data_IF_973219375894
#
_entry.id   IF_973219375894
#
_cell.length_a   1.000
_cell.length_b   1.000
_cell.length_c   1.000
_cell.angle_alpha   90.00
_cell.angle_beta   90.00
_cell.angle_gamma   90.00
#
_symmetry.space_group_name_H-M   'P 1'
#
loop_
_entity.id
_entity.type
_entity.pdbx_description
1 polymer ?
#
# COMPACT_ATOMS: atom_id res chain seq x y z
N UNK A 1 14.55 28.50 -91.87
CA UNK A 1 13.79 27.76 -93.34
C UNK A 1 12.70 27.79 -93.38
N UNK A 2 11.82 29.43 -93.60
CA UNK A 2 10.52 29.65 -94.58
C UNK A 2 10.07 28.46 -95.48
N UNK A 3 9.19 27.79 -95.05
CA UNK A 3 9.02 26.79 -96.59
C UNK A 3 8.67 27.60 -97.30
N UNK A 4 9.13 26.85 -98.79
CA UNK A 4 9.43 27.57 -100.05
C UNK A 4 8.30 28.09 -100.81
N UNK A 5 8.14 28.65 -101.66
CA UNK A 5 6.45 29.53 -101.82
C UNK A 5 6.00 28.32 -102.71
N UNK A 6 6.55 27.24 -103.23
CA UNK A 6 6.37 26.11 -104.13
C UNK A 6 5.40 25.49 -102.92
N UNK A 7 6.41 24.79 -102.14
CA UNK A 7 6.17 23.62 -101.41
C UNK A 7 4.79 24.38 -100.30
N UNK A 8 4.37 25.69 -100.24
CA UNK A 8 3.39 26.39 -99.06
C UNK A 8 2.11 25.99 -100.13
N UNK A 9 2.15 26.42 -101.51
CA UNK A 9 1.15 26.92 -102.86
C UNK A 9 0.73 25.15 -102.64
N UNK A 10 1.45 24.20 -102.21
CA UNK A 10 1.15 22.74 -102.93
C UNK A 10 0.43 22.42 -100.93
N UNK A 11 0.70 22.76 -100.16
CA UNK A 11 0.39 22.15 -98.80
C UNK A 11 -1.17 22.97 -98.76
N UNK A 12 -1.41 24.52 -99.09
CA UNK A 12 -2.66 24.74 -99.61
C UNK A 12 -3.45 24.28 -100.56
N UNK A 13 -3.44 23.79 -101.54
CA UNK A 13 -4.02 23.04 -102.03
C UNK A 13 -4.28 21.57 -101.41
N UNK A 14 -3.19 21.12 -101.11
CA UNK A 14 -3.63 20.19 -100.29
C UNK A 14 -4.76 20.25 -99.50
N UNK A 15 -4.57 21.23 -97.93
CA UNK A 15 -5.34 21.58 -97.13
C UNK A 15 -7.03 22.16 -97.57
N UNK A 16 -7.29 22.57 -98.66
CA UNK A 16 -8.01 22.57 -99.58
C UNK A 16 -8.85 21.56 -99.69
N UNK A 17 -8.27 20.52 -100.80
CA UNK A 17 -8.85 19.01 -101.24
C UNK A 17 -9.28 18.58 -99.64
N UNK A 18 -8.12 18.35 -98.60
CA UNK A 18 -8.87 17.16 -97.44
C UNK A 18 -9.71 18.21 -96.72
N UNK A 19 -9.92 19.42 -97.09
CA UNK A 19 -11.38 20.13 -96.00
C UNK A 19 -12.67 19.59 -96.96
N UNK A 20 -12.65 19.58 -98.37
CA UNK A 20 -13.46 19.35 -99.12
C UNK A 20 -13.96 17.72 -99.27
N UNK A 21 -13.21 17.09 -98.80
CA UNK A 21 -13.17 15.46 -98.27
C UNK A 21 -14.05 15.34 -97.02
N UNK A 22 -13.48 16.27 -96.47
CA UNK A 22 -14.22 16.35 -94.57
C UNK A 22 -15.72 16.23 -94.67
N UNK A 23 -15.85 17.39 -95.47
CA UNK A 23 -17.29 17.94 -96.03
C UNK A 23 -18.08 16.35 -96.48
N UNK A 24 -17.76 16.08 -97.34
CA UNK A 24 -17.95 14.56 -98.21
C UNK A 24 -18.15 13.81 -97.14
N UNK A 25 -17.24 13.17 -96.53
CA UNK A 25 -17.20 12.35 -95.60
C UNK A 25 -18.30 12.86 -94.30
N UNK A 26 -18.34 13.76 -94.09
CA UNK A 26 -19.39 13.91 -92.88
C UNK A 26 -20.83 13.45 -93.31
N UNK A 27 -20.89 13.81 -94.74
CA UNK A 27 -21.88 13.49 -94.94
C UNK A 27 -22.16 12.20 -95.36
N UNK A 28 -21.32 11.17 -95.66
CA UNK A 28 -21.44 9.69 -95.71
C UNK A 28 -20.80 9.29 -94.33
N UNK A 29 -20.59 9.36 -93.48
CA UNK A 29 -20.57 8.72 -92.34
C UNK A 29 -21.92 8.80 -91.15
N UNK A 30 -22.82 9.86 -91.83
CA UNK A 30 -24.18 9.58 -91.77
C UNK A 30 -25.38 9.15 -92.13
N UNK A 31 -24.57 8.23 -93.42
CA UNK A 31 -25.72 7.43 -94.16
C UNK A 31 -25.70 5.83 -93.72
N UNK A 32 -26.62 5.69 -94.18
CA UNK A 32 -26.80 4.40 -93.67
C UNK A 32 -25.68 3.19 -94.93
N UNK A 33 -25.16 1.97 -94.23
CA UNK A 33 -24.88 1.02 -94.62
C UNK A 33 -25.61 0.49 -96.21
N UNK A 34 -27.09 -0.07 -95.66
CA UNK A 34 -27.64 -0.22 -96.77
C UNK A 34 -28.85 0.83 -97.15
N UNK A 35 -28.97 1.86 -98.48
CA UNK A 35 -29.85 2.46 -98.51
C UNK A 35 -30.80 2.17 -99.50
N UNK A 36 -31.09 0.26 -99.32
CA UNK A 36 -32.05 -0.27 -99.53
C UNK A 36 -33.18 0.13 -99.38
N UNK A 37 -33.64 0.71 -98.19
CA UNK A 37 -34.34 0.98 -97.02
C UNK A 37 -35.26 2.18 -97.68
N UNK A 38 -34.51 3.08 -98.37
CA UNK A 38 -34.85 4.70 -98.61
C UNK A 38 -35.66 4.51 -100.00
N UNK A 39 -35.93 3.45 -100.51
CA UNK A 39 -36.30 3.07 -102.06
C UNK A 39 -37.22 2.29 -102.08
N UNK A 40 -37.64 1.51 -100.81
CA UNK A 40 -39.01 0.10 -100.46
C UNK A 40 -40.52 1.39 -100.38
N UNK A 41 -41.03 1.38 -101.32
CA UNK A 41 -42.56 2.42 -101.05
C UNK A 41 -42.76 1.60 -99.39
N UNK A 42 -42.85 0.44 -99.03
CA UNK A 42 -43.28 -0.23 -97.86
C UNK A 42 -42.96 0.34 -96.56
N UNK A 43 -41.36 0.57 -96.63
CA UNK A 43 -40.56 1.14 -95.51
C UNK A 43 -41.07 2.84 -95.43
N UNK A 44 -41.49 3.33 -96.68
CA UNK A 44 -41.50 5.18 -96.90
C UNK A 44 -43.33 5.07 -96.19
N UNK A 45 -44.23 4.25 -96.22
CA UNK A 45 -45.38 4.04 -96.37
C UNK A 45 -45.63 3.91 -94.38
N UNK A 46 -44.64 3.20 -93.92
CA UNK A 46 -44.85 2.56 -92.73
C UNK A 46 -44.23 4.02 -91.93
N UNK A 47 -43.09 4.77 -92.37
CA UNK A 47 -42.54 6.30 -91.56
C UNK A 47 -43.71 6.96 -91.55
N UNK A 48 -44.68 7.13 -92.98
CA UNK A 48 -46.03 7.91 -92.76
C UNK A 48 -47.38 7.45 -92.02
N UNK A 49 -47.12 6.65 -91.73
CA UNK A 49 -48.14 6.07 -90.75
C UNK A 49 -47.62 6.66 -89.00
N UNK A 50 -46.09 5.89 -88.89
CA UNK A 50 -45.79 6.49 -87.41
C UNK A 50 -45.95 7.85 -87.76
N UNK A 51 -45.35 8.70 -88.36
CA UNK A 51 -45.19 10.35 -88.16
C UNK A 51 -46.89 10.84 -88.32
N UNK A 52 -47.94 9.84 -89.00
CA UNK A 52 -49.37 10.71 -88.74
C UNK A 52 -50.01 10.30 -87.43
N UNK A 53 -49.61 9.20 -86.93
CA UNK A 53 -50.04 8.59 -85.62
C UNK A 53 -50.18 9.03 -84.62
N UNK A 54 -49.00 10.08 -84.35
CA UNK A 54 -48.36 10.23 -83.07
C UNK A 54 -48.24 10.17 -82.32
N UNK A 55 -48.07 8.42 -82.26
CA UNK A 55 -47.70 7.32 -81.26
C UNK A 55 -45.94 7.70 -81.04
N UNK A 56 -45.66 8.52 -80.32
CA UNK A 56 -44.73 8.47 -79.51
C UNK A 56 -45.00 7.49 -78.12
N UNK A 57 -44.30 6.61 -78.02
CA UNK A 57 -43.80 5.65 -76.80
C UNK A 57 -44.54 4.02 -76.76
N UNK A 58 -43.86 3.26 -77.14
CA UNK A 58 -44.31 2.11 -76.35
C UNK A 58 -44.62 0.78 -77.01
N UNK A 59 -43.87 0.64 -78.30
CA UNK A 59 -43.49 -0.52 -78.91
C UNK A 59 -42.33 -0.81 -78.83
N UNK A 60 -41.59 -1.30 -78.14
CA UNK A 60 -40.33 -1.82 -77.96
C UNK A 60 -40.29 -3.43 -78.62
N UNK A 61 -39.29 -3.54 -79.27
CA UNK A 61 -39.30 -4.88 -79.41
C UNK A 61 -39.62 -5.49 -81.12
N UNK A 62 -38.36 -4.95 -82.08
CA UNK A 62 -39.03 -5.12 -83.53
C UNK A 62 -39.67 -4.07 -84.70
N UNK A 63 -38.80 -2.62 -83.87
CA UNK A 63 -38.90 -1.88 -85.31
C UNK A 63 -37.67 -2.08 -86.38
N UNK A 64 -38.11 -2.68 -87.42
CA UNK A 64 -37.43 -3.07 -88.39
C UNK A 64 -35.87 -1.75 -88.52
N UNK A 65 -34.83 -2.21 -89.11
CA UNK A 65 -33.61 -1.32 -89.24
C UNK A 65 -33.76 -0.70 -90.80
N UNK A 66 -34.59 -1.41 -91.42
CA UNK A 66 -35.16 -0.75 -92.60
C UNK A 66 -36.48 0.68 -92.36
N UNK A 67 -37.15 0.62 -91.60
CA UNK A 67 -37.54 1.80 -90.96
C UNK A 67 -37.29 2.87 -90.66
N UNK A 68 -36.19 2.33 -89.74
CA UNK A 68 -35.60 3.75 -88.66
C UNK A 68 -34.75 4.38 -90.16
N UNK A 69 -34.15 3.65 -91.18
CA UNK A 69 -32.81 3.89 -92.38
C UNK A 69 -34.18 4.86 -93.02
N UNK A 70 -35.45 4.39 -93.35
CA UNK A 70 -36.59 5.46 -94.23
C UNK A 70 -36.49 6.32 -93.20
N UNK A 71 -36.55 6.31 -91.99
CA UNK A 71 -36.89 7.82 -91.60
C UNK A 71 -36.01 8.79 -91.57
N UNK A 72 -34.41 8.76 -91.83
CA UNK A 72 -33.39 9.51 -92.30
C UNK A 72 -33.47 10.43 -93.33
N UNK A 73 -33.99 9.55 -94.06
CA UNK A 73 -34.30 10.56 -95.45
C UNK A 73 -36.12 11.15 -95.76
N UNK A 74 -36.70 10.70 -94.79
CA UNK A 74 -38.21 11.08 -95.35
C UNK A 74 -37.84 12.39 -95.70
N UNK A 75 -37.34 13.25 -94.41
CA UNK A 75 -37.64 14.54 -94.17
C UNK A 75 -36.78 15.34 -95.74
N UNK A 76 -36.08 14.74 -96.13
CA UNK A 76 -35.13 15.67 -97.55
C UNK A 76 -36.04 15.31 -98.45
N UNK A 77 -37.51 13.88 -98.52
CA UNK A 77 -38.26 13.17 -99.85
C UNK A 77 -39.54 14.15 -99.79
N UNK A 78 -39.56 14.50 -98.81
CA UNK A 78 -40.57 15.86 -98.11
C UNK A 78 -40.40 17.04 -99.19
N UNK A 79 -39.38 16.91 -98.70
CA UNK A 79 -38.97 18.58 -100.24
C UNK A 79 -38.96 18.67 -101.00
N UNK A 80 -38.79 16.89 -101.85
CA UNK A 80 -38.39 17.01 -103.57
C UNK A 80 -40.49 16.68 -104.16
N UNK A 81 -41.26 16.14 -103.03
CA UNK A 81 -42.43 15.68 -103.64
C UNK A 81 -43.03 14.29 -102.59
N UNK A 82 -44.03 13.68 -102.74
CA UNK A 82 -44.83 12.53 -102.05
C UNK A 82 -43.63 11.74 -101.47
N UNK A 83 -42.94 12.07 -100.14
CA UNK A 83 -42.29 10.90 -100.11
C UNK A 83 -42.24 8.94 -100.25
N UNK A 84 -43.64 8.75 -100.86
CA UNK A 84 -43.87 7.60 -100.78
C UNK A 84 -43.65 7.54 -102.65
N UNK A 85 -43.63 8.12 -103.21
CA UNK A 85 -43.92 8.30 -104.59
C UNK A 85 -42.44 8.16 -104.90
N UNK A 86 -41.53 6.76 -104.98
CA UNK A 86 -39.96 7.02 -105.34
C UNK A 86 -39.90 7.06 -106.70
N UNK A 87 -40.88 6.98 -107.57
CA UNK A 87 -40.32 7.84 -108.95
C UNK A 87 -40.76 9.13 -109.26
N UNK A 88 -41.17 9.82 -108.72
CA UNK A 88 -41.58 11.22 -108.72
C UNK A 88 -40.80 11.64 -108.17
N UNK A 89 -40.30 11.73 -106.72
CA UNK A 89 -39.12 11.95 -106.04
C UNK A 89 -37.90 11.81 -106.58
N UNK A 90 -37.30 13.06 -107.23
CA UNK A 90 -35.91 13.62 -107.59
C UNK A 90 -34.51 12.56 -106.32
N UNK A 91 -35.00 12.92 -105.25
CA UNK A 91 -33.88 12.41 -104.24
C UNK A 91 -33.85 11.04 -104.21
N UNK A 92 -34.98 10.31 -104.25
CA UNK A 92 -35.13 8.83 -104.00
C UNK A 92 -35.13 7.97 -104.98
N UNK A 93 -35.09 9.13 -106.33
CA UNK A 93 -34.68 8.48 -107.53
C UNK A 93 -33.16 8.38 -107.88
N UNK A 94 -32.45 9.59 -107.65
CA UNK A 94 -30.81 9.42 -107.48
C UNK A 94 -30.75 8.13 -106.23
N UNK A 95 -31.07 8.44 -105.16
CA UNK A 95 -30.99 6.48 -104.22
C UNK A 95 -30.90 5.50 -104.87
N UNK A 96 -32.03 5.48 -105.69
CA UNK A 96 -32.19 4.04 -106.07
C UNK A 96 -31.80 3.87 -107.49
N UNK A 97 -31.19 5.00 -108.26
CA UNK A 97 -30.02 4.73 -109.06
C UNK A 97 -28.67 4.64 -108.68
N UNK A 98 -28.43 4.86 -107.36
CA UNK A 98 -27.14 4.68 -106.56
C UNK A 98 -26.97 3.22 -106.19
N UNK A 99 -28.14 2.77 -105.24
CA UNK A 99 -28.39 1.47 -104.77
C UNK A 99 -28.52 0.09 -106.19
N UNK A 100 -28.96 0.67 -107.09
CA UNK A 100 -29.00 -0.36 -107.87
C UNK A 100 -27.78 -0.33 -108.78
N UNK A 101 -26.60 0.46 -108.85
CA UNK A 101 -25.70 0.76 -109.39
C UNK A 101 -24.53 0.26 -108.70
N UNK A 102 -24.82 0.68 -107.19
CA UNK A 102 -23.58 -0.83 -106.58
C UNK A 102 -24.70 -2.40 -105.95
N UNK A 103 -25.67 -2.59 -106.37
CA UNK A 103 -25.80 -3.75 -106.40
C UNK A 103 -25.55 -4.84 -107.91
N UNK A 104 -25.53 -3.78 -108.65
CA UNK A 104 -25.03 -4.25 -109.96
C UNK A 104 -23.15 -4.29 -110.33
N UNK A 105 -22.94 -3.54 -109.65
CA UNK A 105 -20.91 -3.31 -109.70
C UNK A 105 -20.73 -4.64 -108.44
N UNK A 106 -21.73 -4.69 -107.27
CA UNK A 106 -21.29 -5.79 -106.35
C UNK A 106 -21.62 -6.98 -106.80
N UNK A 107 -22.37 -7.26 -107.95
CA UNK A 107 -22.56 -8.93 -108.46
C UNK A 107 -21.53 -8.71 -109.84
N UNK A 108 -21.57 -7.75 -110.09
CA UNK A 108 -20.27 -8.01 -111.48
C UNK A 108 -18.62 -8.13 -110.29
N UNK A 109 -18.70 -7.58 -109.68
CA UNK A 109 -17.41 -8.25 -108.78
C UNK A 109 -16.57 -9.57 -108.01
N UNK A 110 -18.59 -9.67 -107.67
CA UNK A 110 -18.55 -11.57 -106.97
C UNK A 110 -18.79 -12.30 -108.73
N UNK A 111 -18.98 -12.31 -109.53
CA UNK A 111 -19.20 -13.25 -110.16
C UNK A 111 -18.11 -13.43 -111.33
N UNK A 112 -17.86 -11.93 -111.87
CA UNK A 112 -16.28 -11.67 -112.75
C UNK A 112 -15.43 -11.46 -111.98
N UNK A 113 -15.18 -11.11 -110.80
CA UNK A 113 -14.33 -10.63 -110.10
C UNK A 113 -13.45 -9.01 -110.55
N UNK A 114 -14.01 -8.24 -111.17
CA UNK A 114 -13.71 -7.34 -111.63
C UNK A 114 -14.84 -6.08 -112.06
N UNK A 115 -14.36 -4.82 -111.81
CA UNK A 115 -15.55 -4.08 -111.82
C UNK A 115 -15.22 -2.85 -112.91
N UNK A 116 -15.78 -2.63 -113.89
CA UNK A 116 -15.47 -1.90 -115.32
C UNK A 116 -15.13 -0.26 -114.56
N UNK A 117 -14.16 0.30 -115.06
CA UNK A 117 -13.76 1.28 -114.86
C UNK A 117 -15.31 2.74 -115.34
N UNK A 118 -15.60 2.14 -116.47
CA UNK A 118 -17.19 3.19 -116.62
C UNK A 118 -18.40 3.06 -115.12
N UNK A 119 -18.19 2.01 -114.83
CA UNK A 119 -18.78 1.67 -113.75
C UNK A 119 -18.51 2.28 -112.47
N UNK A 120 -17.54 2.46 -112.37
CA UNK A 120 -16.59 3.16 -110.96
C UNK A 120 -16.77 4.95 -111.46
N UNK A 121 -16.84 5.39 -112.43
CA UNK A 121 -16.64 6.88 -113.03
C UNK A 121 -18.42 6.63 -112.92
N UNK A 122 -19.21 6.64 -113.24
CA UNK A 122 -20.53 6.28 -112.90
C UNK A 122 -21.30 6.53 -111.77
N UNK A 123 -20.99 5.74 -110.59
CA UNK A 123 -20.91 5.61 -109.02
C UNK A 123 -20.47 6.83 -108.59
N UNK A 124 -19.08 6.83 -108.68
CA UNK A 124 -18.80 8.49 -108.35
C UNK A 124 -19.38 9.57 -108.90
N UNK A 125 -20.12 10.09 -109.87
CA UNK A 125 -20.89 11.25 -110.37
C UNK A 125 -22.38 10.90 -109.66
N UNK A 126 -23.06 9.70 -109.27
CA UNK A 126 -23.94 9.56 -108.86
C UNK A 126 -24.27 9.74 -107.99
N UNK A 127 -22.84 9.00 -106.86
CA UNK A 127 -22.75 9.56 -105.05
C UNK A 127 -22.15 10.80 -105.08
N UNK A 128 -21.83 11.64 -106.11
CA UNK A 128 -21.29 12.93 -105.57
C UNK A 128 -22.64 13.87 -105.67
N UNK A 129 -23.64 13.17 -106.86
CA UNK A 129 -25.05 14.03 -107.10
C UNK A 129 -25.90 13.50 -105.70
N UNK A 130 -25.75 12.60 -105.20
CA UNK A 130 -26.32 12.06 -104.20
C UNK A 130 -25.81 12.76 -102.61
N UNK A 131 -24.74 12.93 -102.25
CA UNK A 131 -24.31 13.88 -101.24
C UNK A 131 -24.41 15.65 -101.68
N UNK A 132 -24.42 16.01 -102.71
CA UNK A 132 -25.04 17.40 -102.94
C UNK A 132 -25.97 17.35 -102.73
N UNK A 133 -27.21 16.51 -103.16
CA UNK A 133 -28.45 16.66 -102.88
C UNK A 133 -29.19 16.66 -101.44
N UNK A 134 -28.40 15.94 -100.29
CA UNK A 134 -28.48 15.57 -99.45
C UNK A 134 -28.11 16.77 -98.85
N UNK A 135 -26.32 17.43 -98.56
CA UNK A 135 -25.60 18.29 -98.10
C UNK A 135 -27.08 19.51 -98.36
N UNK A 136 -27.43 20.17 -99.83
CA UNK A 136 -28.66 21.72 -99.98
C UNK A 136 -29.49 21.26 -99.17
N UNK A 137 -29.83 19.83 -98.78
CA UNK A 137 -31.12 19.63 -98.33
C UNK A 137 -30.59 19.63 -96.75
N UNK A 138 -29.76 20.15 -96.18
CA UNK A 138 -29.03 19.87 -94.77
C UNK A 138 -29.47 18.67 -93.77
N UNK A 139 -28.65 17.49 -94.65
CA UNK A 139 -29.61 16.32 -94.30
C UNK A 139 -28.52 16.22 -92.73
N UNK A 140 -27.07 16.54 -93.30
CA UNK A 140 -26.73 16.19 -91.69
C UNK A 140 -27.29 16.90 -90.21
N UNK A 141 -27.53 18.39 -90.75
CA UNK A 141 -28.26 18.43 -89.98
C UNK A 141 -29.55 18.38 -88.90
N UNK A 142 -30.60 17.64 -90.46
CA UNK A 142 -31.89 17.27 -89.97
C UNK A 142 -31.26 15.46 -89.31
N UNK A 143 -30.17 14.88 -89.48
CA UNK A 143 -29.68 13.53 -88.79
C UNK A 143 -29.25 13.77 -87.52
N UNK A 144 -28.74 14.62 -87.15
CA UNK A 144 -27.89 15.16 -85.76
C UNK A 144 -29.22 15.73 -84.96
N UNK A 145 -30.39 16.62 -85.97
CA UNK A 145 -31.61 17.05 -84.51
C UNK A 145 -32.08 15.60 -84.49
N UNK A 146 -32.57 14.65 -85.34
CA UNK A 146 -32.79 13.15 -85.24
C UNK A 146 -32.34 12.36 -84.23
N UNK A 147 -30.79 12.23 -84.15
CA UNK A 147 -29.65 11.65 -82.93
C UNK A 147 -30.11 12.37 -81.84
N UNK A 148 -30.45 13.56 -81.56
CA UNK A 148 -30.30 14.73 -80.11
C UNK A 148 -32.04 14.43 -79.37
N UNK A 149 -32.70 13.99 -80.49
CA UNK A 149 -33.88 13.90 -80.00
C UNK A 149 -34.07 12.67 -79.11
N UNK A 150 -33.37 11.91 -79.76
CA UNK A 150 -33.68 10.38 -79.76
C UNK A 150 -32.68 10.26 -78.60
N UNK A 151 -31.85 10.81 -78.13
CA UNK A 151 -30.95 11.20 -76.87
C UNK A 151 -30.85 11.64 -75.73
N UNK A 152 -32.32 12.37 -76.29
CA UNK A 152 -32.85 13.19 -75.04
C UNK A 152 -34.14 12.38 -74.95
N UNK A 153 -34.65 11.75 -75.47
CA UNK A 153 -35.83 10.94 -74.89
C UNK A 153 -35.25 9.56 -74.26
N UNK A 154 -34.04 9.13 -74.00
CA UNK A 154 -33.71 7.99 -73.92
C UNK A 154 -32.31 7.97 -72.67
N UNK A 155 -32.61 8.60 -71.66
CA UNK A 155 -31.53 8.83 -70.69
C UNK A 155 -31.07 7.80 -69.83
N UNK A 156 -31.83 6.53 -70.28
CA UNK A 156 -31.46 5.14 -69.09
C UNK A 156 -31.35 3.85 -70.17
N UNK A 157 -31.00 3.80 -71.22
CA UNK A 157 -30.24 2.96 -71.89
C UNK A 157 -29.34 3.78 -72.83
N UNK A 158 -28.34 2.78 -73.25
CA UNK A 158 -27.38 3.30 -74.07
C UNK A 158 -28.13 2.14 -75.18
N UNK A 159 -28.54 2.67 -76.44
CA UNK A 159 -29.02 1.91 -77.18
C UNK A 159 -28.46 2.07 -78.74
N UNK A 160 -27.54 1.17 -79.33
CA UNK A 160 -26.81 1.73 -80.31
C UNK A 160 -27.49 1.41 -81.78
N UNK A 161 -28.94 1.28 -81.76
CA UNK A 161 -29.92 1.29 -82.61
C UNK A 161 -29.14 2.20 -84.15
N UNK A 162 -28.94 3.51 -83.83
CA UNK A 162 -28.29 4.52 -85.25
C UNK A 162 -26.97 3.65 -85.13
N UNK A 163 -26.06 3.67 -84.65
CA UNK A 163 -24.44 3.08 -84.48
C UNK A 163 -24.22 2.19 -85.51
N UNK A 164 -25.27 0.91 -85.27
CA UNK A 164 -25.32 -0.05 -86.25
C UNK A 164 -25.56 0.11 -87.73
N UNK A 165 -26.30 1.34 -88.19
CA UNK A 165 -26.46 1.79 -89.19
C UNK A 165 -25.48 2.35 -90.11
N UNK A 166 -24.60 2.80 -89.70
CA UNK A 166 -23.57 3.85 -90.07
C UNK A 166 -22.10 3.19 -90.45
N UNK A 167 -21.25 3.07 -91.15
CA UNK A 167 -20.36 2.69 -91.04
C UNK A 167 -19.03 3.10 -90.44
N UNK A 168 -18.45 2.07 -89.73
CA UNK A 168 -17.16 2.66 -88.39
C UNK A 168 -16.05 2.56 -89.25
N UNK A 169 -15.88 2.46 -90.61
CA UNK A 169 -15.23 2.39 -91.27
C UNK A 169 -15.09 4.19 -91.68
N UNK A 170 -16.33 4.52 -92.22
CA UNK A 170 -15.93 5.99 -92.59
C UNK A 170 -15.78 7.16 -91.90
N UNK A 171 -16.62 6.50 -90.42
CA UNK A 171 -16.63 7.63 -89.50
C UNK A 171 -14.83 7.63 -89.05
N UNK A 172 -14.06 6.58 -88.86
CA UNK A 172 -12.57 6.17 -88.83
C UNK A 172 -11.78 7.21 -89.78
N UNK A 173 -12.10 6.97 -91.03
CA UNK A 173 -11.65 7.58 -92.07
C UNK A 173 -12.07 9.23 -92.28
N UNK A 174 -12.90 9.73 -91.53
CA UNK A 174 -13.21 10.76 -91.12
C UNK A 174 -11.93 11.81 -90.20
N UNK A 175 -12.11 10.91 -88.69
CA UNK A 175 -11.17 11.20 -87.63
C UNK A 175 -9.76 11.05 -88.49
N UNK A 176 -9.17 9.97 -89.38
CA UNK A 176 -8.27 10.01 -89.72
C UNK A 176 -7.57 11.07 -90.82
N UNK A 177 -8.44 11.91 -91.31
CA UNK A 177 -8.26 12.89 -92.36
C UNK A 177 -8.41 14.46 -91.75
N UNK A 178 -9.58 14.30 -90.36
CA UNK A 178 -8.90 15.49 -89.56
C UNK A 178 -7.69 15.95 -88.99
N UNK A 179 -7.12 14.95 -88.30
CA UNK A 179 -6.13 14.65 -88.32
C UNK A 179 -4.84 14.73 -89.01
N UNK A 180 -4.89 14.31 -89.92
CA UNK A 180 -4.45 14.66 -91.33
C UNK A 180 -4.20 16.27 -91.69
N UNK A 181 -5.77 17.16 -91.65
CA UNK A 181 -5.67 18.19 -92.15
C UNK A 181 -4.84 19.20 -90.80
N UNK A 182 -5.13 18.79 -89.65
CA UNK A 182 -4.70 19.25 -88.28
C UNK A 182 -3.06 19.24 -88.37
N UNK A 183 -3.16 18.38 -88.05
CA UNK A 183 -1.13 18.07 -89.26
C UNK A 183 -0.56 19.24 -90.18
N UNK A 184 -1.01 18.88 -90.64
CA UNK A 184 -0.68 19.68 -91.99
C UNK A 184 -0.83 21.25 -91.92
N UNK A 185 -1.57 21.59 -91.58
CA UNK A 185 -2.10 23.02 -90.70
C UNK A 185 -0.80 23.75 -89.78
N UNK A 186 -0.63 22.81 -88.39
CA UNK A 186 0.38 23.01 -87.90
C UNK A 186 1.99 22.80 -88.48
N UNK A 187 2.30 21.65 -89.11
CA UNK A 187 3.03 22.13 -90.31
C UNK A 187 3.44 23.17 -91.11
N UNK A 188 2.68 23.83 -91.55
CA UNK A 188 2.34 24.58 -92.06
C UNK A 188 2.64 26.33 -91.57
N UNK A 189 2.57 25.78 -90.18
CA UNK A 189 2.60 27.47 -89.30
C UNK A 189 4.07 27.44 -88.12
N UNK A 190 4.45 26.17 -87.95
CA UNK A 190 5.78 26.23 -87.28
C UNK A 190 6.72 26.76 -87.99
N UNK A 191 7.56 27.59 -87.29
CA UNK A 191 8.86 28.30 -87.86
C UNK A 191 10.28 27.96 -87.41
N UNK A 192 11.31 27.73 -88.01
CA UNK A 192 12.59 26.62 -87.95
C UNK A 192 13.20 27.58 -86.48
N UNK A 193 12.85 29.02 -86.18
CA UNK A 193 13.06 29.75 -84.98
C UNK A 193 12.34 29.55 -84.09
N UNK A 194 11.24 28.51 -83.92
CA UNK A 194 10.38 28.41 -82.87
C UNK A 194 10.67 26.71 -82.28
N UNK A 195 11.24 25.79 -83.68
CA UNK A 195 12.09 24.77 -83.13
C UNK A 195 13.38 24.93 -82.58
N UNK A 196 13.89 25.84 -82.86
CA UNK A 196 15.50 26.39 -82.10
C UNK A 196 15.33 26.54 -80.40
N UNK A 197 14.08 27.42 -80.46
CA UNK A 197 13.02 27.73 -79.58
C UNK A 197 13.09 26.44 -78.41
N UNK A 198 12.23 25.86 -78.58
CA UNK A 198 12.07 24.78 -78.10
C UNK A 198 12.84 23.76 -77.77
N UNK A 199 13.90 23.29 -78.93
CA UNK A 199 15.28 22.68 -78.37
C UNK A 199 15.85 23.36 -77.39
N UNK A 200 16.64 24.65 -77.41
CA UNK A 200 17.33 24.91 -76.42
C UNK A 200 15.98 24.76 -74.56
N UNK A 201 14.83 24.90 -74.81
CA UNK A 201 14.49 24.73 -73.72
C UNK A 201 14.15 23.03 -73.06
N UNK A 202 14.04 22.50 -73.80
CA UNK A 202 14.36 20.85 -73.46
C UNK A 202 15.44 20.49 -73.30
N UNK A 203 16.79 21.27 -73.79
CA UNK A 203 18.32 20.68 -73.74
C UNK A 203 18.60 21.32 -72.15
N UNK A 204 17.63 22.79 -71.85
CA UNK A 204 18.25 22.99 -70.74
C UNK A 204 17.48 22.03 -69.77
N UNK A 205 16.22 21.54 -69.63
CA UNK A 205 15.18 20.74 -69.14
C UNK A 205 16.00 19.57 -68.77
N UNK A 206 16.49 19.26 -70.00
CA UNK A 206 17.22 17.68 -69.90
C UNK A 206 18.54 17.57 -68.75
N UNK A 207 19.35 18.92 -68.72
CA UNK A 207 20.45 19.52 -68.55
C UNK A 207 20.04 19.97 -66.40
N UNK A 208 18.95 20.26 -66.48
CA UNK A 208 18.17 20.36 -64.45
C UNK A 208 18.30 19.02 -64.46
N UNK A 209 17.56 18.09 -65.14
CA UNK A 209 17.15 16.80 -64.32
C UNK A 209 18.49 16.01 -64.22
N UNK A 210 19.57 16.06 -65.34
CA UNK A 210 20.87 15.57 -65.07
C UNK A 210 21.57 16.01 -63.97
N UNK A 211 21.44 17.22 -63.68
CA UNK A 211 21.98 18.16 -62.18
C UNK A 211 21.34 17.75 -60.95
N UNK A 212 20.17 17.78 -60.76
CA UNK A 212 19.10 17.02 -59.99
C UNK A 212 19.34 15.68 -59.81
N UNK A 213 19.25 15.22 -60.75
CA UNK A 213 19.90 13.19 -60.60
C UNK A 213 21.19 13.03 -59.73
N UNK A 214 22.12 13.99 -60.09
CA UNK A 214 23.53 14.02 -59.66
C UNK A 214 23.18 14.77 -57.99
N UNK A 215 22.64 15.36 -57.38
CA UNK A 215 22.57 15.88 -56.10
C UNK A 215 21.96 15.03 -55.48
N UNK A 216 20.78 14.04 -56.00
CA UNK A 216 19.75 13.27 -55.31
C UNK A 216 20.64 11.84 -55.32
N UNK A 217 21.99 11.59 -56.06
CA UNK A 217 22.69 10.53 -55.87
C UNK A 217 23.66 10.97 -54.70
N UNK A 218 24.13 12.39 -54.40
CA UNK A 218 24.80 13.17 -53.64
C UNK A 218 24.45 12.56 -51.93
N UNK A 219 22.70 13.26 -51.87
CA UNK A 219 21.88 13.13 -51.08
C UNK A 219 21.99 11.98 -49.99
N UNK A 220 21.53 10.81 -51.76
CA UNK A 220 21.54 9.11 -51.08
C UNK A 220 22.49 8.72 -50.25
N UNK A 221 23.83 9.17 -50.80
CA UNK A 221 25.22 8.70 -50.17
C UNK A 221 25.14 9.14 -48.74
N UNK A 222 25.06 10.81 -48.48
CA UNK A 222 24.92 11.25 -47.38
C UNK A 222 24.65 10.27 -46.36
N UNK A 223 23.14 10.41 -46.67
CA UNK A 223 21.78 9.43 -45.72
C UNK A 223 22.28 8.17 -45.83
N UNK A 224 22.67 7.48 -46.28
CA UNK A 224 23.78 5.66 -46.39
C UNK A 224 24.53 6.10 -45.46
N UNK A 225 25.65 6.94 -45.60
CA UNK A 225 26.93 7.00 -44.45
C UNK A 225 26.44 7.68 -43.05
N UNK A 226 25.30 8.55 -43.00
CA UNK A 226 24.97 8.84 -41.67
C UNK A 226 24.14 7.92 -41.14
N UNK A 227 23.46 7.03 -41.99
CA UNK A 227 23.24 5.74 -41.03
C UNK A 227 23.48 4.79 -40.86
N UNK A 228 24.48 4.78 -41.79
CA UNK A 228 26.05 3.34 -41.27
C UNK A 228 26.16 4.05 -39.79
N UNK A 229 26.80 5.22 -39.62
CA UNK A 229 27.07 6.20 -38.25
C UNK A 229 26.62 6.06 -37.48
N UNK A 230 25.31 6.48 -37.25
CA UNK A 230 24.36 5.80 -35.96
C UNK A 230 24.36 4.79 -36.06
N UNK A 231 24.12 3.46 -36.85
CA UNK A 231 24.13 2.49 -36.46
C UNK A 231 25.67 1.66 -35.67
N UNK A 232 26.34 2.44 -36.24
CA UNK A 232 27.80 2.17 -35.38
C UNK A 232 27.76 2.72 -33.82
N UNK A 233 27.06 3.70 -33.53
CA UNK A 233 27.00 4.42 -32.54
C UNK A 233 26.00 3.93 -31.87
N UNK A 234 25.00 3.21 -32.09
CA UNK A 234 24.17 2.62 -31.38
C UNK A 234 24.48 1.12 -31.07
N UNK A 235 25.20 0.44 -31.93
CA UNK A 235 26.19 -0.95 -31.39
C UNK A 235 27.38 -0.61 -30.68
N UNK A 236 27.64 0.45 -30.26
CA UNK A 236 28.89 0.89 -29.35
C UNK A 236 28.04 0.99 -27.85
N UNK A 237 26.69 1.69 -27.67
CA UNK A 237 26.00 1.94 -26.69
C UNK A 237 25.16 0.32 -26.26
N UNK A 238 25.04 -0.15 -27.60
CA UNK A 238 23.98 -1.72 -26.74
C UNK A 238 25.43 -2.13 -26.31
N UNK A 239 26.56 -2.23 -26.66
CA UNK A 239 27.70 -2.75 -25.87
C UNK A 239 28.53 -2.08 -24.52
N UNK A 240 28.30 -0.78 -24.44
CA UNK A 240 28.37 -0.47 -22.93
C UNK A 240 27.27 -0.67 -22.34
N UNK A 241 26.01 -0.31 -23.16
CA UNK A 241 24.91 -0.83 -21.60
C UNK A 241 25.31 -2.38 -21.76
N UNK A 242 25.70 -3.46 -22.36
CA UNK A 242 25.90 -4.61 -21.60
C UNK A 242 26.67 -5.10 -20.71
N UNK A 243 27.82 -4.00 -20.88
CA UNK A 243 29.26 -3.77 -19.54
C UNK A 243 28.45 -3.44 -18.25
N UNK A 244 27.67 -2.46 -18.73
CA UNK A 244 27.14 -1.95 -17.03
C UNK A 244 25.84 -2.48 -16.59
N UNK A 245 25.30 -3.78 -17.39
CA UNK A 245 24.76 -4.74 -17.23
C UNK A 245 25.34 -5.22 -16.17
N UNK A 246 26.44 -6.02 -17.06
CA UNK A 246 27.12 -7.36 -16.28
C UNK A 246 27.80 -6.62 -14.81
N UNK A 247 28.15 -5.09 -14.56
CA UNK A 247 28.78 -4.67 -13.28
C UNK A 247 28.01 -4.59 -12.34
N UNK A 248 26.37 -4.13 -12.67
CA UNK A 248 25.49 -4.60 -11.35
C UNK A 248 25.38 -5.76 -11.32
N UNK A 249 25.21 -6.57 -12.53
CA UNK A 249 25.13 -8.42 -12.03
C UNK A 249 26.59 -8.80 -10.78
N UNK A 250 27.49 -8.46 -11.27
CA UNK A 250 28.58 -8.76 -10.44
C UNK A 250 28.75 -8.00 -8.85
N UNK A 251 27.53 -6.57 -8.90
CA UNK A 251 28.02 -6.39 -7.96
C UNK A 251 27.15 -6.30 -6.89
N UNK A 252 26.11 -6.91 -7.41
CA UNK A 252 24.33 -7.44 -6.76
C UNK A 252 24.92 -8.93 -6.40
N UNK A 253 25.74 -9.65 -7.32
CA UNK A 253 26.39 -11.08 -6.56
C UNK A 253 27.23 -10.79 -5.11
N UNK A 254 28.00 -9.77 -5.22
CA UNK A 254 29.20 -9.16 -4.06
C UNK A 254 28.40 -8.95 -2.93
N UNK A 255 27.20 -8.09 -3.27
CA UNK A 255 26.46 -7.45 -1.98
C UNK A 255 25.87 -8.97 -1.45
N UNK A 256 25.30 -9.61 -1.99
CA UNK A 256 24.69 -10.56 -1.62
C UNK A 256 25.29 -11.67 -0.89
N UNK A 257 26.67 -12.13 -1.21
CA UNK A 257 28.11 -12.90 -0.67
C UNK A 257 27.87 -11.92 0.45
N UNK A 258 27.95 -10.85 0.28
CA UNK A 258 28.56 -9.83 1.86
C UNK A 258 27.46 -10.13 2.94
N UNK A 259 26.41 -10.26 2.45
CA UNK A 259 25.03 -10.09 3.15
C UNK A 259 25.24 -11.31 3.85
N UNK A 260 24.97 -11.96 3.51
CA UNK A 260 24.84 -13.94 3.72
C UNK A 260 25.95 -13.72 5.21
N UNK A 261 27.44 -13.73 4.17
CA UNK A 261 28.57 -13.34 5.60
C UNK A 261 28.32 -12.77 6.82
N UNK A 262 27.84 -11.71 6.79
CA UNK A 262 27.36 -10.80 7.82
C UNK A 262 26.11 -11.02 8.84
N UNK A 263 25.05 -11.83 8.10
CA UNK A 263 23.99 -12.63 8.57
C UNK A 263 24.69 -14.08 8.96
N UNK A 264 25.43 -14.57 8.94
CA UNK A 264 26.35 -15.81 9.30
C UNK A 264 27.36 -15.48 10.57
N UNK A 265 28.21 -14.40 10.34
CA UNK A 265 28.62 -13.66 11.99
C UNK A 265 27.96 -13.19 12.79
N UNK A 266 26.68 -12.21 12.57
CA UNK A 266 25.65 -11.78 13.65
C UNK A 266 25.15 -13.07 14.30
N UNK A 267 24.77 -14.17 13.53
CA UNK A 267 23.52 -15.78 13.78
C UNK A 267 24.81 -15.81 14.44
N UNK A 268 26.32 -16.42 14.64
CA UNK A 268 27.51 -16.51 16.07
C UNK A 268 27.33 -15.85 16.82
N UNK A 269 27.56 -14.71 16.55
CA UNK A 269 27.96 -13.40 17.65
C UNK A 269 26.67 -13.45 18.49
N UNK A 270 25.11 -13.90 17.94
CA UNK A 270 23.91 -13.62 19.15
C UNK A 270 24.50 -15.28 19.83
N UNK A 271 24.67 -16.30 19.07
CA UNK A 271 24.61 -17.38 19.78
C UNK A 271 25.52 -17.38 20.63
N UNK A 272 27.04 -17.30 20.51
CA UNK A 272 28.02 -16.74 21.75
C UNK A 272 27.85 -16.04 22.85
N UNK A 273 26.80 -14.73 22.72
CA UNK A 273 25.74 -14.20 23.49
C UNK A 273 25.27 -15.34 24.25
N UNK A 274 24.05 -15.59 23.62
CA UNK A 274 23.01 -16.93 24.40
C UNK A 274 24.22 -17.78 25.30
N UNK A 275 25.07 -18.56 24.53
CA UNK A 275 26.19 -19.02 25.41
C UNK A 275 26.97 -18.71 26.99
N UNK A 276 27.02 -17.55 26.70
CA UNK A 276 27.54 -16.58 27.91
C UNK A 276 26.40 -16.24 28.59
N UNK A 277 25.63 -16.07 28.26
CA UNK A 277 24.36 -15.47 29.61
C UNK A 277 23.89 -16.81 29.81
N UNK A 278 23.97 -18.06 29.33
CA UNK A 278 23.71 -19.30 29.81
C UNK A 278 24.61 -19.66 31.12
N UNK A 279 26.26 -19.57 31.01
CA UNK A 279 27.18 -19.44 31.37
C UNK A 279 26.90 -18.88 32.76
N UNK A 280 27.01 -17.43 32.54
CA UNK A 280 27.04 -16.52 33.52
C UNK A 280 25.61 -16.42 34.67
N UNK A 281 24.58 -17.16 33.79
CA UNK A 281 23.64 -17.95 34.49
C UNK A 281 23.74 -18.66 35.11
N UNK A 282 24.42 -20.07 34.90
CA UNK A 282 24.89 -21.46 35.73
C UNK A 282 26.00 -20.21 36.98
N UNK A 283 26.73 -19.78 36.80
CA UNK A 283 27.40 -19.56 37.79
C UNK A 283 26.83 -18.07 38.78
N UNK A 284 25.72 -17.53 38.54
CA UNK A 284 24.99 -17.23 39.83
C UNK A 284 24.23 -17.95 40.45
N UNK A 285 23.90 -19.11 39.30
CA UNK A 285 23.06 -20.10 40.41
C UNK A 285 24.10 -20.69 41.18
N UNK A 286 24.98 -21.01 40.90
CA UNK A 286 26.02 -21.91 41.96
C UNK A 286 26.45 -20.91 43.06
N UNK A 287 26.70 -19.73 42.78
CA UNK A 287 26.83 -18.45 43.79
C UNK A 287 25.60 -18.26 44.68
N UNK A 288 24.50 -18.57 44.43
CA UNK A 288 22.69 -18.48 45.30
C UNK A 288 23.23 -19.77 45.74
N UNK A 289 23.32 -20.71 45.61
CA UNK A 289 23.33 -22.05 46.23
C UNK A 289 23.83 -22.03 46.88
N UNK A 290 25.58 -21.50 47.00
CA UNK A 290 26.52 -21.43 48.21
C UNK A 290 26.32 -20.57 48.99
N UNK A 291 25.77 -19.79 48.91
CA UNK A 291 25.56 -18.43 49.71
C UNK A 291 24.04 -18.82 50.93
N UNK A 292 22.71 -19.72 50.24
CA UNK A 292 21.90 -20.09 50.61
C UNK A 292 22.61 -21.04 52.09
N UNK A 293 23.55 -22.17 51.32
CA UNK A 293 24.26 -23.03 52.33
C UNK A 293 24.54 -22.56 53.34
N UNK A 294 25.68 -21.64 52.73
CA UNK A 294 26.50 -20.53 54.23
C UNK A 294 25.48 -19.78 55.02
N UNK A 295 24.35 -19.30 54.53
CA UNK A 295 23.53 -18.39 55.55
C UNK A 295 22.82 -19.47 56.35
N UNK A 296 22.22 -20.61 55.90
CA UNK A 296 22.03 -21.83 56.96
C UNK A 296 22.86 -22.67 57.67
N UNK A 297 24.32 -22.05 57.24
CA UNK A 297 25.13 -23.38 58.22
C UNK A 297 24.99 -22.00 59.78
N UNK A 298 25.11 -20.41 59.08
CA UNK A 298 25.20 -19.18 59.75
C UNK A 298 23.97 -19.15 60.85
N UNK A 299 23.10 -19.71 60.24
CA UNK A 299 21.62 -19.53 61.03
C UNK A 299 21.50 -20.44 62.52
N UNK A 300 22.45 -21.62 61.95
CA UNK A 300 22.13 -22.89 62.89
C UNK A 300 23.20 -22.53 63.51
N UNK A 301 24.50 -22.45 63.45
CA UNK A 301 25.46 -21.70 64.52
C UNK A 301 24.91 -20.87 65.31
N UNK A 302 24.05 -19.45 64.99
CA UNK A 302 23.66 -18.73 66.04
C UNK A 302 22.29 -19.59 66.82
N UNK A 303 21.69 -20.62 66.16
CA UNK A 303 20.78 -21.19 66.86
C UNK A 303 21.32 -21.68 68.05
N UNK A 304 22.30 -22.45 67.94
CA UNK A 304 23.45 -23.68 68.86
C UNK A 304 23.74 -22.05 69.40
N UNK A 305 24.26 -21.04 69.67
CA UNK A 305 25.17 -20.31 70.39
C UNK A 305 23.53 -19.82 71.11
N UNK A 306 22.75 -19.52 70.27
CA UNK A 306 21.67 -19.08 71.46
C UNK A 306 20.96 -20.22 72.09
N UNK A 307 21.16 -21.08 72.11
CA UNK A 307 20.67 -22.76 72.84
C UNK A 307 21.70 -22.61 74.15
N UNK A 308 23.17 -22.31 73.56
CA UNK A 308 24.11 -22.75 74.74
C UNK A 308 23.80 -21.59 75.81
N UNK A 309 23.30 -20.18 75.49
CA UNK A 309 23.41 -18.98 76.06
C UNK A 309 22.21 -19.24 77.13
N UNK A 310 20.62 -19.49 76.43
CA UNK A 310 19.88 -19.54 76.98
C UNK A 310 20.18 -20.77 78.40
N UNK A 311 20.88 -21.73 78.22
CA UNK A 311 21.02 -22.97 79.10
C UNK A 311 22.16 -22.24 79.96
N UNK A 312 22.69 -21.43 79.52
CA UNK A 312 24.13 -21.50 80.84
C UNK A 312 22.72 -19.92 81.78
N UNK A 313 22.13 -19.00 81.09
CA UNK A 313 21.12 -18.18 81.46
C UNK A 313 20.49 -19.11 82.97
N UNK A 314 19.53 -19.89 82.32
CA UNK A 314 18.73 -20.94 83.34
C UNK A 314 19.76 -21.41 83.98
N UNK A 315 20.89 -21.97 84.61
CA UNK A 315 21.46 -22.56 85.17
C UNK A 315 22.18 -21.02 86.17
N UNK A 316 22.74 -19.96 85.85
CA UNK A 316 23.11 -19.13 86.35
C UNK A 316 21.53 -18.40 87.21
N UNK A 317 20.50 -18.57 86.76
CA UNK A 317 18.91 -17.82 86.99
C UNK A 317 18.61 -19.24 88.21
N UNK A 318 18.81 -20.21 88.07
CA UNK A 318 19.05 -21.35 89.19
C UNK A 318 19.71 -21.27 90.25
N UNK A 319 20.93 -21.00 90.05
CA UNK A 319 21.71 -20.60 91.09
C UNK A 319 21.51 -19.71 91.93
N UNK A 320 21.18 -18.30 91.14
CA UNK A 320 20.74 -17.20 91.98
C UNK A 320 19.97 -17.50 92.75
N UNK A 321 18.80 -18.10 92.33
CA UNK A 321 17.70 -18.63 93.20
C UNK A 321 17.83 -19.41 94.18
N UNK A 322 18.78 -20.07 93.90
CA UNK A 322 18.96 -21.44 95.31
C UNK A 322 19.78 -20.61 96.30
N UNK A 323 20.64 -19.08 96.11
CA UNK A 323 21.44 -19.07 97.15
C UNK A 323 20.38 -17.74 97.75
N UNK A 324 19.60 -17.44 97.01
CA UNK A 324 18.08 -16.18 97.56
C UNK A 324 17.64 -17.30 98.17
N UNK A 325 16.99 -18.58 98.49
CA UNK A 325 16.28 -19.63 99.04
C UNK A 325 17.42 -20.13 100.19
N UNK A 326 18.48 -19.99 99.96
CA UNK A 326 19.41 -20.49 100.99
C UNK A 326 19.63 -19.55 102.24
N UNK A 327 19.81 -18.04 101.45
CA UNK A 327 20.32 -16.78 102.55
C UNK A 327 18.74 -16.37 103.09
N UNK A 328 17.57 -16.91 102.57
CA UNK A 328 16.22 -16.27 103.26
C UNK A 328 15.73 -17.63 104.45
N UNK A 329 16.81 -19.03 104.17
CA UNK A 329 16.82 -19.81 104.97
C UNK A 329 17.55 -19.50 106.73
N UNK A 330 18.75 -19.01 106.24
CA UNK A 330 19.90 -18.93 107.08
C UNK A 330 19.15 -17.55 108.17
N UNK A 331 18.68 -16.46 107.56
CA UNK A 331 18.09 -15.62 107.89
C UNK A 331 16.86 -15.62 108.62
N UNK A 332 16.01 -16.54 108.53
CA UNK A 332 14.88 -16.98 108.95
C UNK A 332 14.99 -17.93 110.29
N UNK A 333 16.20 -18.80 110.46
CA UNK A 333 17.12 -19.39 111.27
C UNK A 333 17.63 -17.95 112.22
N UNK A 334 18.33 -17.33 111.92
CA UNK A 334 18.80 -15.92 112.74
C UNK A 334 17.85 -15.59 113.45
N UNK A 335 16.69 -15.16 112.72
CA UNK A 335 15.55 -14.60 113.59
C UNK A 335 14.86 -15.46 114.31
N UNK A 336 14.81 -16.99 114.18
CA UNK A 336 14.46 -17.90 115.15
C UNK A 336 15.21 -17.88 116.22
N UNK A 337 16.54 -17.65 115.99
CA UNK A 337 17.63 -18.06 117.50
C UNK A 337 17.50 -16.58 117.97
N UNK A 338 17.15 -15.23 117.12
CA UNK A 338 17.62 -13.70 118.19
C UNK A 338 15.88 -14.33 119.22
N UNK A 339 14.57 -14.11 118.31
CA UNK A 339 13.74 -14.52 119.10
C UNK A 339 13.88 -15.20 120.67
N UNK A 340 14.68 -16.62 120.30
CA UNK A 340 14.42 -17.23 121.86
C UNK A 340 15.63 -16.69 122.24
N UNK A 341 16.60 -16.30 122.35
CA UNK A 341 17.57 -15.69 122.92
C UNK A 341 16.70 -14.34 123.65
N UNK A 342 16.19 -13.61 122.67
CA UNK A 342 15.26 -12.38 123.74
C UNK A 342 14.20 -12.91 124.63
N UNK A 343 13.55 -14.27 124.26
CA UNK A 343 12.62 -14.87 125.25
C UNK A 343 13.67 -15.65 126.48
N UNK A 344 14.93 -16.22 126.48
CA UNK A 344 15.58 -16.40 127.09
C UNK A 344 15.98 -15.12 128.33
N UNK A 345 16.41 -13.92 127.94
CA UNK A 345 16.59 -13.01 128.26
C UNK A 345 15.59 -12.14 129.25
N UNK A 346 14.05 -12.78 128.48
CA UNK A 346 13.20 -11.90 129.17
C UNK A 346 12.74 -12.82 130.42
N UNK A 347 12.99 -14.26 130.32
CA UNK A 347 12.88 -15.40 131.58
C UNK A 347 13.69 -14.90 132.39
N UNK A 348 15.15 -14.54 131.93
CA UNK A 348 16.44 -14.16 133.06
C UNK A 348 16.09 -12.76 134.11
N UNK A 349 15.31 -12.46 133.22
CA UNK A 349 14.82 -10.93 133.98
C UNK A 349 13.74 -11.19 134.82
N UNK A 350 13.00 -11.58 134.42
CA UNK A 350 11.80 -12.24 135.64
C UNK A 350 12.63 -12.83 136.82
N UNK A 351 13.32 -14.08 136.85
CA UNK A 351 13.90 -14.49 137.23
C UNK A 351 14.92 -13.80 138.63
N UNK A 352 15.36 -12.53 137.70
CA UNK A 352 16.24 -11.21 138.61
C UNK A 352 15.27 -10.60 139.37
N UNK A 353 14.22 -10.24 139.04
CA UNK A 353 12.81 -9.24 139.62
C UNK A 353 12.61 -10.62 140.79
N UNK A 354 12.17 -11.82 140.65
CA UNK A 354 12.01 -12.47 141.69
C UNK A 354 13.00 -12.85 142.49
N UNK A 355 14.34 -12.80 142.38
CA UNK A 355 15.49 -13.12 143.33
C UNK A 355 15.50 -11.36 144.25
N UNK A 356 15.19 -10.26 143.81
CA UNK A 356 15.27 -8.55 144.47
C UNK A 356 14.00 -8.75 144.87
N UNK A 357 12.97 -9.37 144.90
CA UNK A 357 11.83 -9.54 145.41
C UNK A 357 11.90 -10.51 146.84
N UNK A 358 12.66 -11.53 146.96
CA UNK A 358 13.16 -12.19 147.78
C UNK A 358 14.01 -11.98 148.86
N UNK A 359 15.13 -11.07 148.45
CA UNK A 359 16.28 -10.47 148.98
C UNK A 359 15.40 -9.25 149.68
N UNK A 360 14.27 -8.79 149.26
CA UNK A 360 13.60 -7.52 150.16
C UNK A 360 13.29 -8.04 151.53
N UNK A 361 12.16 -8.99 150.82
CA UNK A 361 11.43 -10.02 151.79
C UNK A 361 12.80 -10.60 153.43
N UNK A 362 13.91 -10.88 152.96
CA UNK A 362 15.03 -11.15 153.98
C UNK A 362 15.59 -9.93 154.52
N UNK A 363 15.84 -8.44 153.79
CA UNK A 363 16.06 -7.80 154.44
C UNK A 363 14.79 -7.12 155.62
N UNK A 364 13.39 -7.34 155.09
CA UNK A 364 12.02 -7.08 156.17
C UNK A 364 12.58 -7.85 157.37
N UNK A 365 13.09 -9.29 157.18
CA UNK A 365 12.88 -10.26 158.18
C UNK A 365 14.28 -9.98 159.26
N UNK A 366 15.08 -9.32 158.57
CA UNK A 366 16.47 -9.14 159.55
C UNK A 366 15.98 -7.63 160.61
N UNK A 367 15.52 -7.07 159.59
CA UNK A 367 14.78 -5.61 160.30
C UNK A 367 14.26 -6.24 161.85
N UNK A 368 13.34 -7.07 161.45
CA UNK A 368 12.68 -7.55 162.49
C UNK A 368 13.22 -8.06 163.28
N UNK A 369 14.18 -9.08 163.44
CA UNK A 369 14.92 -9.88 164.39
C UNK A 369 15.75 -8.70 164.95
N UNK A 370 16.72 -7.94 164.29
CA UNK A 370 17.32 -6.62 165.11
C UNK A 370 16.25 -6.64 165.89
N UNK A 371 15.72 -5.61 165.85
CA UNK A 371 14.21 -5.09 166.24
C UNK A 371 13.83 -6.00 167.41
N UNK A 372 13.37 -7.25 167.41
CA UNK A 372 13.98 -8.48 168.76
C UNK A 372 14.65 -8.66 169.67
N UNK A 373 15.76 -8.45 168.97
CA UNK A 373 17.16 -8.74 169.88
C UNK A 373 17.20 -7.15 170.76
N UNK A 374 16.55 -5.67 170.38
CA UNK A 374 16.83 -5.26 171.29
C UNK A 374 16.01 -5.41 172.09
N UNK A 375 14.48 -5.82 171.92
CA UNK A 375 13.02 -6.03 173.06
C UNK A 375 14.13 -7.08 174.21
N UNK A 376 14.58 -7.52 173.51
CA UNK A 376 15.34 -8.72 174.56
C UNK A 376 16.67 -8.31 175.44
N UNK A 377 17.20 -7.43 174.80
CA UNK A 377 18.55 -6.83 175.54
C UNK A 377 17.78 -5.27 176.78
N UNK A 378 16.83 -5.42 176.53
CA UNK A 378 15.94 -4.29 177.27
C UNK A 378 15.33 -5.05 178.32
N UNK A 379 14.41 -6.16 177.87
CA UNK A 379 14.17 -6.82 179.32
C UNK A 379 14.91 -7.58 180.06
N UNK A 380 16.27 -7.95 179.82
CA UNK A 380 17.27 -8.81 180.41
C UNK A 380 18.09 -7.29 181.56
N UNK A 381 18.10 -6.08 180.96
CA UNK A 381 18.39 -5.34 181.61
C UNK A 381 17.29 -4.68 183.26
N UNK A 382 15.77 -5.15 182.50
CA UNK A 382 14.81 -4.74 183.47
C UNK A 382 14.93 -5.80 184.86
N UNK A 383 15.51 -6.99 184.45
CA UNK A 383 15.44 -8.43 185.32
C UNK A 383 16.75 -7.98 186.21
N UNK A 384 18.34 -7.38 185.49
CA UNK A 384 18.92 -7.13 186.61
C UNK A 384 18.43 -6.15 187.96
N UNK A 385 17.98 -4.55 187.14
CA UNK A 385 17.05 -3.76 187.83
C UNK A 385 16.32 -4.25 189.33
N UNK A 386 14.93 -5.05 188.50
CA UNK A 386 14.72 -5.21 189.81
C UNK A 386 15.26 -6.98 190.92
N UNK A 387 16.69 -7.28 190.46
CA UNK A 387 17.04 -8.19 191.59
C UNK A 387 18.15 -7.25 192.37
N UNK A 388 17.96 -6.46 191.77
CA UNK A 388 19.35 -5.04 192.82
C UNK A 388 18.04 -4.52 193.94
N UNK A 389 16.78 -4.42 193.53
CA UNK A 389 16.24 -3.65 194.68
C UNK A 389 15.65 -4.55 195.56
N UNK A 390 15.59 -6.08 195.00
CA UNK A 390 15.30 -7.39 196.19
C UNK A 390 16.53 -8.07 197.02
N UNK A 391 17.49 -7.56 196.35
CA UNK A 391 18.57 -7.72 197.73
C UNK A 391 19.04 -6.52 198.47
N UNK A 392 18.21 -5.36 197.92
CA UNK A 392 18.58 -4.09 199.11
C UNK A 392 17.23 -4.34 200.13
N UNK A 393 16.23 -4.63 199.88
CA UNK A 393 15.10 -4.96 200.70
C UNK A 393 15.43 -6.21 201.64
N UNK A 394 16.05 -7.08 201.29
CA UNK A 394 16.27 -8.39 202.52
C UNK A 394 17.80 -8.01 203.26
N UNK A 395 18.45 -7.06 202.61
CA UNK A 395 19.63 -6.62 203.91
C UNK A 395 18.56 -5.80 204.33
N UNK A 396 17.96 -4.74 204.49
CA UNK A 396 17.13 -4.15 205.67
C UNK A 396 16.31 -5.06 206.51
N UNK A 397 15.96 -5.67 206.03
CA UNK A 397 15.04 -6.88 206.83
C UNK A 397 15.54 -7.74 207.89
N UNK A 398 17.27 -7.94 207.48
CA UNK A 398 18.28 -8.80 208.00
C UNK A 398 18.90 -7.77 209.13
N UNK A 399 18.55 -6.76 209.67
CA UNK A 399 19.21 -5.72 210.26
C UNK A 399 17.89 -5.36 211.14
N UNK A 400 16.72 -5.62 210.86
CA UNK A 400 15.64 -5.03 211.72
C UNK A 400 15.55 -6.33 212.43
N UNK A 401 15.67 -7.92 212.01
CA UNK A 401 15.59 -8.56 212.82
C UNK A 401 16.53 -8.95 213.79
N UNK A 402 17.67 -8.41 213.55
CA UNK A 402 18.92 -8.67 214.27
C UNK A 402 18.85 -7.47 215.32
N UNK A 403 18.24 -6.03 215.19
CA UNK A 403 17.99 -5.36 216.18
C UNK A 403 16.40 -6.35 217.66
N UNK A 404 15.82 -6.23 216.77
CA UNK A 404 14.62 -7.34 217.40
C UNK A 404 14.97 -8.34 218.62
N UNK A 405 15.94 -8.86 218.00
CA UNK A 405 17.01 -10.22 218.77
C UNK A 405 17.77 -10.15 220.01
N UNK A 406 18.37 -8.60 219.61
CA UNK A 406 19.00 -8.08 220.54
C UNK A 406 18.10 -8.27 222.10
N UNK A 407 16.98 -6.49 221.61
CA UNK A 407 16.01 -6.60 222.46
C UNK A 407 15.46 -7.44 223.17
N UNK A 408 14.87 -8.77 222.78
CA UNK A 408 14.81 -9.61 223.64
C UNK A 408 15.29 -10.16 224.38
N UNK A 409 16.25 -10.28 223.98
CA UNK A 409 17.72 -11.21 225.40
C UNK A 409 18.00 -10.07 226.35
N UNK A 410 18.08 -8.93 226.02
CA UNK A 410 18.08 -7.52 227.54
C UNK A 410 17.18 -7.72 228.10
N UNK A 411 15.85 -8.25 227.67
CA UNK A 411 14.58 -8.00 228.95
C UNK A 411 14.51 -9.59 229.68
N UNK A 412 15.43 -10.48 229.37
CA UNK A 412 14.86 -11.79 229.96
C UNK A 412 16.09 -11.80 231.24
N UNK A 413 16.60 -10.54 231.29
CA UNK A 413 17.97 -10.64 232.01
C UNK A 413 17.86 -9.52 233.60
N UNK A 414 16.38 -8.86 233.27
CA UNK A 414 16.30 -7.90 234.43
C UNK A 414 15.41 -8.64 235.66
N UNK A 415 14.42 -9.84 235.41
CA UNK A 415 13.28 -9.96 235.64
C UNK A 415 13.39 -11.12 236.82
N UNK A 416 14.01 -11.32 237.29
CA UNK A 416 14.90 -12.67 238.34
C UNK A 416 15.35 -12.37 239.39
N UNK A 417 15.25 -10.71 239.95
CA UNK A 417 16.03 -10.66 241.00
C UNK A 417 14.88 -9.75 242.04
N UNK A 418 14.67 -10.65 243.33
CA UNK A 418 13.77 -10.23 244.96
C UNK A 418 12.60 -10.79 244.63
N UNK A 419 11.77 -11.44 245.54
CA UNK A 419 12.19 -11.21 247.18
C UNK A 419 11.02 -12.38 247.33
N UNK A 420 11.70 -13.47 248.62
CA UNK A 420 11.28 -14.05 249.27
C UNK A 420 12.13 -14.26 250.71
N UNK A 421 11.79 -14.32 252.18
CA UNK A 421 12.14 -14.18 253.36
C UNK A 421 12.04 -15.84 253.81
N UNK A 422 12.80 -17.14 254.38
CA UNK A 422 12.67 -17.89 255.60
C UNK A 422 11.89 -18.98 255.45
N UNK A 423 12.25 -20.26 255.90
CA UNK A 423 11.85 -21.04 257.18
C UNK A 423 13.11 -22.36 256.72
N UNK A 424 13.59 -22.85 258.53
CA UNK A 424 13.89 -23.84 258.22
C UNK A 424 13.64 -25.01 258.40
N UNK A 425 14.18 -26.53 258.18
CA UNK A 425 14.17 -27.83 258.74
C UNK A 425 15.18 -28.35 258.53
N UNK A 426 16.48 -29.18 258.81
CA UNK A 426 16.27 -30.78 259.06
C UNK A 426 16.50 -31.51 258.57
#
# INVERSE_FOLDING_TARGET
MDMDALTRRQAEKIAYVLQDLLRDLEVASLLPVDLSPWTRKVCLETVRTQLCSGAEEGGEEDEDDDVRAAQLIYGVAERYGDPTDVNGNEALLQMAGLAELEKEMLEAATVVGSVEEAELQRHHMLFRAVVDTLRENEYVAMVREIQERQANAFIMKDDPALTQLLDPGVSALQHVVEALAALVAARNSTTVNEDVRNYRILHEAVNKEKTASADVKALKREYQETKELHRAEVAALDVEIQQIEEEIEYTRSVVAMELAAFLEVNQQLQEERQAQDVSHLEEVKQLAVKHEETLGELVARNQEESNTLRTQRAKKEAAVSAAITEYDLQMSTLHAATAALNKEAEEDTEAIVALDEELNVLRTEKNEYELEKFIESMRDKHYEDMQEALNQNTRTIQVCFRAYMARVKFQKAQTASKKKKGKRSK
#
